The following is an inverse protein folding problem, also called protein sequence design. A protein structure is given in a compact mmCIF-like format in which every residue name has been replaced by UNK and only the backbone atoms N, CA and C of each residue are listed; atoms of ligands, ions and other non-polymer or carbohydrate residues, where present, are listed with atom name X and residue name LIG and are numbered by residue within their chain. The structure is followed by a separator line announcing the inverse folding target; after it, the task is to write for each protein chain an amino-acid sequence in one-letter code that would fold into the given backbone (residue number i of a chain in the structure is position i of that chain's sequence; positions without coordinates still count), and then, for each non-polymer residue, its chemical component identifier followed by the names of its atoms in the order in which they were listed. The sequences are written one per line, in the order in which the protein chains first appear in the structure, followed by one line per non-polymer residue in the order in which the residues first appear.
data_IF_281107210203
#
_entry.id   IF_281107210203
#
_cell.length_a   1.000
_cell.length_b   1.000
_cell.length_c   1.000
_cell.angle_alpha   90.00
_cell.angle_beta   90.00
_cell.angle_gamma   90.00
#
_symmetry.space_group_name_H-M   'P 1'
#
loop_
_entity.id
_entity.type
_entity.pdbx_description
1 polymer ?
#
# COMPACT_ATOMS: atom_id res chain seq x y z
N UNK A 1 -29.05 -77.11 -36.35
CA UNK A 1 -27.69 -76.03 -37.24
C UNK A 1 -28.26 -74.49 -37.75
N UNK A 2 -29.35 -74.32 -38.10
CA UNK A 2 -29.81 -73.28 -39.00
C UNK A 2 -30.70 -72.45 -37.98
N UNK A 3 -31.65 -73.38 -36.89
CA UNK A 3 -32.46 -72.15 -35.79
C UNK A 3 -30.95 -71.59 -34.82
N UNK A 4 -30.11 -72.40 -34.57
CA UNK A 4 -29.16 -71.73 -34.09
C UNK A 4 -28.25 -70.43 -34.42
N UNK A 5 -28.17 -70.55 -35.97
CA UNK A 5 -28.12 -69.40 -36.76
C UNK A 5 -28.85 -68.29 -36.48
N UNK A 6 -30.10 -68.69 -36.58
CA UNK A 6 -31.09 -67.14 -36.69
C UNK A 6 -31.31 -66.62 -35.09
N UNK A 7 -31.53 -67.68 -34.14
CA UNK A 7 -30.85 -67.09 -32.93
C UNK A 7 -30.02 -66.26 -32.73
N UNK A 8 -28.59 -66.55 -33.08
CA UNK A 8 -27.46 -65.60 -33.14
C UNK A 8 -27.82 -64.70 -34.03
N UNK A 9 -28.18 -64.48 -35.19
CA UNK A 9 -29.02 -63.57 -36.08
C UNK A 9 -29.74 -62.56 -35.08
N UNK A 10 -30.71 -62.85 -34.68
CA UNK A 10 -32.03 -62.37 -33.91
C UNK A 10 -31.27 -61.43 -32.75
N UNK A 11 -30.20 -62.75 -32.09
CA UNK A 11 -29.49 -61.53 -30.73
C UNK A 11 -28.23 -60.79 -31.31
N UNK A 12 -27.72 -60.65 -32.61
CA UNK A 12 -27.08 -59.66 -32.94
C UNK A 12 -27.64 -58.18 -33.53
N UNK A 13 -28.81 -58.86 -33.56
CA UNK A 13 -29.50 -57.54 -34.35
C UNK A 13 -30.19 -56.57 -32.96
N UNK A 14 -30.74 -57.16 -32.36
CA UNK A 14 -31.35 -56.84 -31.04
C UNK A 14 -29.63 -55.81 -30.17
N UNK A 15 -29.09 -56.34 -30.21
CA UNK A 15 -27.61 -56.45 -29.98
C UNK A 15 -27.40 -54.48 -30.60
N UNK A 16 -27.50 -54.75 -31.56
CA UNK A 16 -27.29 -53.06 -32.62
C UNK A 16 -28.31 -52.29 -32.60
N UNK A 17 -29.18 -52.32 -31.81
CA UNK A 17 -30.52 -51.93 -32.00
C UNK A 17 -30.02 -50.63 -30.63
N UNK A 18 -29.44 -51.19 -29.70
CA UNK A 18 -29.16 -51.11 -28.32
C UNK A 18 -27.95 -49.86 -28.75
N UNK A 19 -28.14 -47.93 -28.26
CA UNK A 19 -27.17 -47.24 -28.55
C UNK A 19 -27.38 -46.46 -26.80
N UNK A 20 -26.25 -46.21 -26.17
CA UNK A 20 -25.86 -45.67 -25.22
C UNK A 20 -25.42 -44.28 -25.88
N UNK A 21 -26.10 -42.82 -25.45
CA UNK A 21 -25.80 -41.61 -25.54
C UNK A 21 -24.83 -41.05 -24.56
N UNK A 22 -23.50 -40.53 -24.44
CA UNK A 22 -22.89 -39.96 -23.73
C UNK A 22 -23.39 -38.82 -22.90
N UNK A 23 -23.33 -38.56 -21.67
CA UNK A 23 -23.31 -37.22 -21.12
C UNK A 23 -23.08 -36.22 -22.15
N UNK A 24 -23.97 -34.92 -22.11
CA UNK A 24 -23.74 -33.66 -22.49
C UNK A 24 -24.07 -34.11 -24.56
N UNK A 25 -24.03 -35.24 -24.43
CA UNK A 25 -24.92 -35.56 -26.05
C UNK A 25 -26.47 -35.49 -26.75
N UNK A 26 -26.36 -34.99 -27.46
CA UNK A 26 -27.49 -35.70 -28.00
C UNK A 26 -27.58 -36.34 -29.56
N UNK A 27 -28.74 -37.07 -29.75
CA UNK A 27 -28.75 -37.70 -31.25
C UNK A 27 -30.03 -37.75 -31.81
N UNK A 28 -30.26 -36.84 -33.08
CA UNK A 28 -31.47 -35.97 -33.47
C UNK A 28 -31.69 -37.99 -34.20
N UNK A 29 -32.84 -38.50 -34.51
CA UNK A 29 -33.52 -39.77 -35.01
C UNK A 29 -34.70 -39.24 -36.05
N UNK A 30 -34.31 -39.59 -37.50
CA UNK A 30 -34.85 -39.82 -38.45
C UNK A 30 -35.50 -41.02 -38.72
N UNK A 31 -36.83 -41.39 -38.46
CA UNK A 31 -37.64 -42.17 -39.25
C UNK A 31 -38.30 -42.15 -40.35
N UNK A 32 -38.30 -42.77 -41.54
CA UNK A 32 -38.27 -42.59 -42.85
C UNK A 32 -38.20 -41.83 -43.27
N UNK A 33 -37.35 -40.68 -42.86
CA UNK A 33 -36.73 -39.34 -43.32
C UNK A 33 -37.63 -38.59 -42.73
N UNK A 34 -38.30 -38.30 -41.88
CA UNK A 34 -38.73 -37.28 -41.04
C UNK A 34 -38.57 -37.54 -39.78
N UNK A 35 -38.36 -35.94 -39.18
CA UNK A 35 -38.04 -35.86 -37.58
C UNK A 35 -38.74 -37.08 -36.35
N UNK A 36 -38.20 -37.86 -35.93
CA UNK A 36 -39.15 -38.69 -35.01
C UNK A 36 -38.95 -38.09 -33.74
N UNK A 37 -37.73 -38.05 -32.84
CA UNK A 37 -37.16 -38.17 -31.65
C UNK A 37 -36.15 -37.04 -31.70
N UNK A 38 -35.28 -36.76 -30.38
CA UNK A 38 -34.17 -36.69 -29.61
C UNK A 38 -34.19 -37.22 -28.40
N UNK A 39 -32.77 -38.03 -28.89
CA UNK A 39 -32.48 -38.68 -27.42
C UNK A 39 -31.50 -38.35 -26.78
N UNK A 40 -32.10 -38.50 -25.35
CA UNK A 40 -30.73 -37.32 -24.46
C UNK A 40 -29.89 -37.91 -24.05
N UNK A 41 -29.22 -37.83 -22.98
CA UNK A 41 -27.70 -38.86 -22.27
C UNK A 41 -29.07 -40.47 -21.74
N UNK A 42 -28.49 -41.24 -21.82
CA UNK A 42 -29.18 -42.47 -21.82
C UNK A 42 -28.80 -43.98 -22.84
N UNK A 43 -29.36 -44.82 -22.04
CA UNK A 43 -29.80 -46.11 -22.63
C UNK A 43 -30.98 -45.79 -24.10
N UNK A 44 -30.75 -45.74 -25.41
CA UNK A 44 -32.27 -45.55 -26.22
C UNK A 44 -31.98 -46.95 -27.29
N UNK A 45 -33.21 -47.68 -27.62
CA UNK A 45 -33.30 -48.27 -28.58
C UNK A 45 -33.74 -47.75 -30.09
N UNK A 46 -33.11 -48.24 -31.00
CA UNK A 46 -33.27 -47.78 -32.15
C UNK A 46 -33.62 -48.90 -33.24
N UNK A 47 -34.85 -48.79 -34.03
CA UNK A 47 -35.59 -49.43 -34.82
C UNK A 47 -34.98 -50.16 -35.86
N UNK A 48 -34.02 -51.20 -36.59
CA UNK A 48 -33.36 -51.52 -37.24
C UNK A 48 -33.63 -51.05 -38.93
N UNK A 49 -32.91 -50.28 -39.90
CA UNK A 49 -34.07 -50.28 -41.01
C UNK A 49 -34.34 -48.93 -40.77
N UNK A 50 -35.26 -48.58 -40.58
CA UNK A 50 -36.41 -47.66 -40.09
C UNK A 50 -35.98 -46.50 -39.62
N UNK A 51 -35.74 -46.74 -38.29
CA UNK A 51 -34.76 -45.05 -37.74
C UNK A 51 -32.89 -45.23 -37.92
N UNK A 52 -33.07 -43.75 -38.62
CA UNK A 52 -31.65 -42.93 -38.61
C UNK A 52 -31.06 -42.18 -38.06
N UNK A 53 -29.77 -42.31 -37.28
CA UNK A 53 -29.30 -41.06 -36.71
C UNK A 53 -29.01 -39.75 -37.33
N UNK A 54 -29.52 -38.97 -37.88
CA UNK A 54 -29.54 -37.99 -38.73
C UNK A 54 -28.06 -36.87 -38.20
N UNK A 55 -27.95 -36.51 -36.88
CA UNK A 55 -26.87 -36.02 -36.37
C UNK A 55 -26.39 -36.02 -34.76
N UNK A 56 -25.27 -36.63 -34.63
CA UNK A 56 -25.01 -36.29 -33.04
C UNK A 56 -24.86 -35.07 -32.54
N UNK A 57 -25.27 -34.62 -31.59
CA UNK A 57 -24.90 -32.94 -31.30
C UNK A 57 -24.02 -33.13 -29.59
N UNK A 58 -23.45 -32.04 -29.92
CA UNK A 58 -22.59 -31.96 -28.31
C UNK A 58 -24.32 -30.60 -27.49
N UNK A 59 -24.43 -30.37 -26.61
CA UNK A 59 -24.62 -29.48 -25.46
C UNK A 59 -23.83 -28.73 -24.32
N UNK A 60 -22.46 -29.56 -24.65
CA UNK A 60 -21.09 -28.41 -24.22
C UNK A 60 -20.78 -27.20 -25.06
N UNK A 61 -20.51 -26.09 -24.71
CA UNK A 61 -20.22 -24.87 -24.56
C UNK A 61 -18.67 -24.92 -26.14
N UNK A 62 -19.22 -24.53 -27.30
CA UNK A 62 -18.25 -25.17 -28.17
C UNK A 62 -17.81 -23.25 -28.13
N UNK A 63 -16.52 -23.28 -29.05
CA UNK A 63 -15.09 -22.28 -29.42
C UNK A 63 -15.30 -22.24 -31.08
N UNK A 64 -15.53 -21.36 -31.96
CA UNK A 64 -15.31 -20.95 -33.02
C UNK A 64 -14.25 -19.87 -32.98
N UNK A 65 -13.26 -19.73 -33.87
CA UNK A 65 -12.24 -18.88 -34.41
C UNK A 65 -12.49 -18.70 -35.51
N UNK A 66 -13.01 -17.02 -35.75
CA UNK A 66 -13.42 -16.67 -37.24
C UNK A 66 -11.98 -16.14 -37.63
N UNK A 67 -11.70 -16.27 -39.12
CA UNK A 67 -10.73 -15.45 -39.60
C UNK A 67 -10.98 -13.99 -39.99
N UNK A 68 -9.81 -13.35 -39.77
CA UNK A 68 -9.83 -11.46 -39.84
C UNK A 68 -10.61 -11.38 -40.85
N UNK A 69 -11.62 -10.44 -40.29
CA UNK A 69 -12.34 -9.79 -41.84
C UNK A 69 -12.22 -8.14 -41.64
N UNK A 70 -11.77 -7.22 -42.86
CA UNK A 70 -12.05 -6.24 -43.00
C UNK A 70 -12.89 -6.13 -42.80
N UNK A 71 -12.81 -4.67 -42.27
CA UNK A 71 -13.87 -3.66 -41.68
C UNK A 71 -13.51 -2.11 -42.30
N UNK A 72 -14.07 -1.39 -42.68
CA UNK A 72 -14.02 0.03 -42.39
C UNK A 72 -15.08 1.47 -41.47
N UNK A 73 -13.90 1.74 -40.43
CA UNK A 73 -14.92 2.32 -39.28
C UNK A 73 -14.96 4.02 -39.96
N UNK A 74 -15.54 4.39 -38.81
CA UNK A 74 -16.78 5.91 -39.44
C UNK A 74 -15.48 6.77 -40.06
N UNK A 75 -14.39 6.94 -39.81
CA UNK A 75 -13.41 7.95 -39.98
C UNK A 75 -12.24 7.35 -41.06
N UNK A 76 -12.87 6.60 -41.83
CA UNK A 76 -12.97 5.79 -43.10
C UNK A 76 -11.05 4.79 -43.32
N UNK A 77 -11.37 4.21 -41.79
CA UNK A 77 -9.94 3.37 -41.75
C UNK A 77 -10.37 2.47 -42.13
N UNK A 78 -9.54 1.61 -43.00
CA UNK A 78 -9.69 0.10 -43.16
C UNK A 78 -8.75 -0.78 -42.08
N UNK A 79 -9.44 -1.25 -41.35
CA UNK A 79 -8.72 -3.00 -40.50
C UNK A 79 -9.59 -4.25 -40.63
N UNK A 80 -8.93 -4.82 -40.12
CA UNK A 80 -8.95 -6.35 -40.03
C UNK A 80 -9.01 -6.99 -38.61
N UNK A 81 -10.04 -7.37 -38.26
CA UNK A 81 -10.46 -8.00 -36.36
C UNK A 81 -10.67 -9.31 -36.64
N UNK A 82 -10.16 -9.78 -36.21
CA UNK A 82 -10.34 -11.45 -35.89
C UNK A 82 -11.21 -11.03 -34.70
N UNK A 83 -12.37 -12.60 -34.33
CA UNK A 83 -13.31 -12.76 -33.75
C UNK A 83 -13.31 -14.30 -33.01
N UNK A 84 -13.68 -14.44 -31.86
CA UNK A 84 -14.46 -15.68 -31.13
C UNK A 84 -15.13 -15.72 -30.78
N UNK A 85 -16.10 -16.69 -31.39
CA UNK A 85 -17.94 -16.60 -30.94
C UNK A 85 -17.57 -18.06 -29.84
N UNK A 86 -18.52 -17.97 -28.75
CA UNK A 86 -18.47 -18.93 -27.62
C UNK A 86 -20.06 -19.06 -27.55
N UNK A 87 -20.87 -20.69 -28.37
CA UNK A 87 -21.80 -20.50 -27.98
C UNK A 87 -22.06 -21.87 -27.78
N UNK A 88 -23.47 -22.54 -27.53
CA UNK A 88 -24.11 -23.83 -27.15
C UNK A 88 -24.83 -24.12 -27.98
N UNK A 89 -25.41 -25.27 -28.09
CA UNK A 89 -26.47 -25.62 -28.88
C UNK A 89 -27.68 -26.09 -27.76
N UNK A 90 -28.94 -25.31 -27.37
CA UNK A 90 -30.26 -25.35 -26.72
C UNK A 90 -31.38 -26.23 -27.18
N UNK A 91 -31.23 -26.28 -28.50
CA UNK A 91 -32.48 -27.33 -29.37
C UNK A 91 -31.26 -27.73 -30.65
N UNK A 92 -31.30 -29.52 -30.39
CA UNK A 92 -30.75 -30.28 -31.37
C UNK A 92 -31.36 -30.03 -32.47
N UNK A 93 -32.75 -30.31 -31.98
CA UNK A 93 -33.68 -30.25 -33.42
C UNK A 93 -33.21 -29.46 -34.57
N UNK A 94 -34.14 -27.90 -34.06
CA UNK A 94 -33.73 -26.13 -34.66
C UNK A 94 -32.17 -26.44 -35.12
N UNK A 95 -31.15 -26.85 -34.50
CA UNK A 95 -30.11 -26.81 -35.04
C UNK A 95 -30.02 -27.62 -36.04
N UNK A 96 -30.40 -28.73 -36.33
CA UNK A 96 -30.09 -29.97 -37.37
C UNK A 96 -30.78 -29.45 -38.80
N UNK A 97 -32.38 -28.79 -38.95
CA UNK A 97 -33.10 -28.74 -39.55
C UNK A 97 -33.55 -27.13 -39.72
N UNK A 98 -33.07 -26.32 -38.93
CA UNK A 98 -33.57 -24.92 -39.12
C UNK A 98 -32.38 -23.89 -39.98
N UNK A 99 -31.19 -24.88 -40.08
CA UNK A 99 -30.19 -24.14 -41.17
C UNK A 99 -28.98 -25.26 -41.70
N UNK A 100 -29.05 -25.24 -43.12
CA UNK A 100 -27.68 -26.25 -43.74
C UNK A 100 -26.78 -26.07 -43.01
N UNK A 101 -25.64 -24.98 -42.89
CA UNK A 101 -24.89 -24.61 -42.20
C UNK A 101 -24.75 -23.56 -40.97
N UNK A 102 -24.92 -24.39 -39.81
CA UNK A 102 -25.03 -23.27 -38.74
C UNK A 102 -23.60 -22.45 -38.37
N UNK A 103 -22.22 -23.07 -38.16
CA UNK A 103 -21.11 -22.37 -38.44
C UNK A 103 -21.10 -21.41 -39.30
N UNK A 104 -21.60 -21.68 -40.63
CA UNK A 104 -21.14 -20.59 -41.57
C UNK A 104 -22.16 -19.53 -41.98
N UNK A 105 -22.95 -19.68 -41.24
CA UNK A 105 -24.17 -18.78 -40.67
C UNK A 105 -23.87 -17.93 -39.59
N UNK A 106 -23.14 -18.40 -38.31
CA UNK A 106 -22.44 -17.55 -37.96
C UNK A 106 -21.50 -16.46 -38.13
N UNK A 107 -20.58 -17.52 -38.29
CA UNK A 107 -19.46 -16.78 -39.27
C UNK A 107 -20.16 -15.48 -40.42
N UNK A 108 -21.07 -15.62 -41.48
CA UNK A 108 -21.31 -14.67 -42.03
C UNK A 108 -22.03 -13.33 -41.18
N UNK A 109 -22.91 -14.11 -40.38
CA UNK A 109 -23.52 -12.85 -39.55
C UNK A 109 -22.76 -12.39 -38.69
N UNK A 110 -21.63 -12.77 -37.92
CA UNK A 110 -20.32 -12.08 -37.39
C UNK A 110 -19.82 -10.96 -37.79
N UNK A 111 -19.62 -11.46 -38.94
CA UNK A 111 -18.33 -10.54 -39.99
C UNK A 111 -19.54 -9.48 -40.83
N UNK A 112 -21.17 -9.13 -40.42
CA UNK A 112 -21.95 -8.21 -41.13
C UNK A 112 -22.31 -7.60 -39.92
N UNK A 113 -22.22 -7.90 -38.25
CA UNK A 113 -22.48 -7.19 -37.54
C UNK A 113 -21.36 -6.69 -37.22
N UNK A 114 -20.28 -7.16 -37.46
CA UNK A 114 -18.97 -6.54 -37.09
C UNK A 114 -19.15 -5.30 -37.79
N UNK A 115 -19.31 -5.57 -38.92
CA UNK A 115 -18.78 -4.58 -39.91
C UNK A 115 -19.99 -3.29 -39.83
N UNK A 116 -21.23 -3.61 -39.23
CA UNK A 116 -22.10 -2.29 -38.75
C UNK A 116 -21.87 -1.54 -37.58
N UNK A 117 -21.00 -2.08 -36.40
CA UNK A 117 -20.74 -1.65 -35.23
C UNK A 117 -19.70 -0.89 -35.54
N UNK A 118 -18.50 -1.15 -36.53
CA UNK A 118 -17.49 -0.70 -36.31
C UNK A 118 -17.69 0.76 -36.91
N UNK A 119 -18.77 0.17 -38.18
CA UNK A 119 -19.12 1.69 -39.47
C UNK A 119 -19.53 2.87 -38.70
N UNK A 120 -19.76 2.19 -37.15
CA UNK A 120 -20.82 3.53 -36.49
C UNK A 120 -19.75 4.38 -35.57
N UNK A 121 -18.21 3.78 -35.77
CA UNK A 121 -17.17 3.85 -34.84
C UNK A 121 -16.08 4.14 -35.08
N UNK A 122 -15.25 4.98 -34.36
CA UNK A 122 -14.04 6.24 -35.18
C UNK A 122 -12.74 4.94 -34.50
N UNK A 123 -11.33 5.10 -35.10
CA UNK A 123 -10.52 3.86 -34.84
C UNK A 123 -10.47 3.66 -32.98
N UNK A 124 -9.95 5.33 -32.72
CA UNK A 124 -9.63 5.32 -31.34
C UNK A 124 -11.02 4.31 -30.54
N UNK A 125 -12.20 4.91 -31.18
CA UNK A 125 -13.24 4.38 -29.51
C UNK A 125 -13.41 2.79 -30.16
N UNK A 126 -12.91 2.42 -31.45
CA UNK A 126 -12.50 0.69 -31.59
C UNK A 126 -11.28 -0.05 -31.03
N UNK A 127 -10.64 0.56 -30.64
CA UNK A 127 -9.68 0.24 -29.95
C UNK A 127 -9.68 0.24 -27.94
N UNK A 128 -10.52 0.96 -27.86
CA UNK A 128 -10.73 1.28 -26.23
C UNK A 128 -11.95 0.15 -25.88
N UNK A 129 -13.08 0.53 -26.93
CA UNK A 129 -14.51 -0.07 -26.63
C UNK A 129 -14.89 -1.04 -26.88
N UNK A 130 -13.92 -1.92 -26.71
CA UNK A 130 -14.11 -3.63 -26.72
C UNK A 130 -14.92 -4.26 -26.30
N UNK A 131 -15.29 -3.97 -24.95
CA UNK A 131 -16.70 -4.50 -24.22
C UNK A 131 -17.67 -4.13 -24.40
N UNK A 132 -17.87 -3.04 -25.16
CA UNK A 132 -19.55 -2.19 -25.80
C UNK A 132 -19.16 -3.28 -27.19
N UNK A 133 -18.54 -3.26 -27.66
CA UNK A 133 -18.72 -4.09 -29.15
C UNK A 133 -19.06 -5.63 -28.62
N UNK A 134 -18.12 -6.05 -27.95
CA UNK A 134 -18.47 -7.19 -27.82
C UNK A 134 -19.94 -7.81 -26.80
N UNK A 135 -20.01 -6.83 -26.06
CA UNK A 135 -21.78 -6.63 -26.14
C UNK A 135 -22.79 -6.57 -26.94
N UNK A 136 -22.85 -5.64 -27.94
CA UNK A 136 -23.63 -5.75 -28.69
C UNK A 136 -23.26 -6.36 -29.95
N UNK A 137 -22.76 -7.10 -30.07
CA UNK A 137 -22.21 -8.29 -30.81
C UNK A 137 -22.88 -9.34 -30.46
N UNK A 138 -23.10 -10.15 -29.21
CA UNK A 138 -23.25 -10.78 -28.53
C UNK A 138 -25.01 -11.24 -28.69
N UNK A 139 -25.38 -9.61 -28.73
CA UNK A 139 -26.83 -9.51 -28.40
C UNK A 139 -27.33 -9.44 -29.43
N UNK A 140 -26.72 -9.19 -30.46
CA UNK A 140 -27.48 -9.10 -32.28
C UNK A 140 -27.29 -10.84 -32.46
N UNK A 141 -26.08 -11.39 -32.09
CA UNK A 141 -26.06 -12.94 -32.09
C UNK A 141 -26.82 -13.82 -31.75
N UNK A 142 -26.95 -13.58 -30.55
CA UNK A 142 -28.19 -14.50 -30.01
C UNK A 142 -28.82 -14.37 -30.36
N UNK A 143 -29.78 -13.23 -30.91
CA UNK A 143 -31.53 -12.76 -30.92
C UNK A 143 -31.48 -13.41 -32.74
N UNK A 144 -30.36 -12.99 -33.61
CA UNK A 144 -30.57 -14.17 -34.86
C UNK A 144 -29.82 -15.45 -35.15
N UNK A 145 -29.41 -15.68 -34.14
CA UNK A 145 -28.88 -17.94 -33.72
C UNK A 145 -30.43 -18.58 -33.04
N UNK A 146 -31.16 -17.62 -32.06
CA UNK A 146 -32.17 -18.13 -31.52
C UNK A 146 -32.86 -19.72 -32.30
N UNK A 147 -33.80 -18.60 -33.43
CA UNK A 147 -34.45 -19.66 -34.14
C UNK A 147 -33.62 -21.02 -34.58
N UNK A 148 -32.39 -21.12 -34.70
CA UNK A 148 -31.40 -22.52 -35.05
C UNK A 148 -31.42 -23.22 -33.89
N UNK A 149 -31.69 -22.87 -32.77
CA UNK A 149 -31.06 -23.45 -31.33
C UNK A 149 -30.25 -23.05 -30.94
N UNK A 150 -29.90 -22.10 -31.25
CA UNK A 150 -27.87 -21.64 -31.17
C UNK A 150 -28.29 -20.70 -30.31
N UNK A 151 -27.68 -20.76 -28.62
CA UNK A 151 -27.58 -19.72 -28.01
C UNK A 151 -25.88 -19.04 -28.05
N UNK A 152 -25.61 -17.87 -28.14
CA UNK A 152 -24.12 -16.91 -27.98
C UNK A 152 -24.01 -16.69 -26.84
N UNK A 153 -23.46 -17.46 -26.32
CA UNK A 153 -23.09 -17.05 -24.81
C UNK A 153 -21.91 -15.89 -24.94
N UNK A 154 -21.01 -16.07 -25.76
CA UNK A 154 -19.93 -14.72 -25.69
C UNK A 154 -19.34 -14.44 -27.12
N UNK A 155 -19.05 -13.20 -26.99
CA UNK A 155 -18.56 -12.73 -28.47
C UNK A 155 -17.41 -12.30 -27.98
N UNK A 156 -16.59 -11.97 -28.33
CA UNK A 156 -14.63 -11.59 -28.08
C UNK A 156 -13.97 -11.39 -29.29
N UNK A 157 -13.33 -10.00 -29.33
CA UNK A 157 -12.94 -9.59 -30.63
C UNK A 157 -11.26 -9.83 -30.07
N UNK A 158 -10.41 -10.61 -30.88
CA UNK A 158 -9.04 -11.55 -30.74
C UNK A 158 -8.00 -10.35 -31.29
N UNK A 159 -7.66 -10.14 -32.09
CA UNK A 159 -7.17 -9.14 -32.97
C UNK A 159 -7.83 -7.89 -33.21
N UNK A 160 -7.10 -6.76 -33.25
CA UNK A 160 -7.57 -5.60 -34.31
C UNK A 160 -6.31 -4.70 -34.77
N UNK A 161 -6.12 -4.84 -36.10
CA UNK A 161 -4.91 -4.41 -36.97
C UNK A 161 -5.47 -3.35 -38.10
N UNK A 162 -5.14 -2.44 -37.54
CA UNK A 162 -4.92 -1.09 -38.11
C UNK A 162 -3.82 -1.15 -39.78
N UNK A 163 -4.15 -0.66 -40.55
CA UNK A 163 -2.64 -0.43 -41.48
C UNK A 163 -1.50 0.03 -40.93
N UNK A 164 -0.14 -0.40 -41.62
CA UNK A 164 0.71 -0.52 -40.63
C UNK A 164 0.80 0.98 -40.59
N UNK A 165 1.04 2.12 -41.49
CA UNK A 165 1.40 3.00 -41.83
C UNK A 165 0.52 3.92 -40.66
N UNK A 166 -0.91 4.01 -39.96
CA UNK A 166 -1.56 4.55 -39.05
C UNK A 166 -1.12 4.28 -38.09
N UNK A 167 -0.97 2.06 -37.59
CA UNK A 167 -0.17 1.58 -36.39
C UNK A 167 1.20 2.66 -35.99
N UNK A 168 2.19 2.85 -37.07
CA UNK A 168 3.35 3.75 -36.79
C UNK A 168 3.06 5.10 -36.57
N UNK A 169 2.33 5.96 -36.85
CA UNK A 169 2.01 6.86 -36.70
C UNK A 169 1.46 7.08 -35.23
N UNK A 170 0.15 6.16 -34.92
CA UNK A 170 -0.13 5.92 -33.38
C UNK A 170 1.02 6.05 -32.39
N UNK A 171 2.19 4.76 -33.11
CA UNK A 171 2.77 4.51 -32.01
C UNK A 171 4.09 6.02 -31.76
N UNK A 172 4.24 6.56 -32.78
CA UNK A 172 5.37 8.14 -32.20
C UNK A 172 4.44 8.84 -32.19
N UNK A 173 3.25 9.20 -32.10
CA UNK A 173 2.16 10.00 -31.25
C UNK A 173 1.98 9.35 -29.66
N UNK A 174 1.79 8.15 -29.52
CA UNK A 174 1.88 7.99 -27.91
C UNK A 174 3.44 7.53 -27.15
N UNK A 175 4.42 7.49 -28.27
CA UNK A 175 5.91 7.53 -27.56
C UNK A 175 6.03 9.03 -27.18
N UNK A 176 6.00 10.38 -28.13
CA UNK A 176 5.96 11.57 -27.63
C UNK A 176 4.81 12.11 -26.66
N UNK A 177 3.97 11.46 -26.44
CA UNK A 177 2.84 11.97 -25.65
C UNK A 177 3.37 10.85 -24.08
N UNK A 178 3.79 10.19 -24.25
CA UNK A 178 4.26 9.46 -22.79
C UNK A 178 5.86 10.36 -22.28
N UNK A 179 6.51 10.93 -23.53
CA UNK A 179 7.55 11.53 -23.20
C UNK A 179 7.44 13.22 -22.66
N UNK A 180 6.53 13.66 -23.30
CA UNK A 180 5.57 14.64 -22.58
C UNK A 180 5.31 14.74 -21.40
N UNK A 181 4.34 13.24 -21.03
CA UNK A 181 4.09 13.22 -19.48
C UNK A 181 5.15 12.83 -18.71
N UNK A 182 6.29 12.19 -19.20
CA UNK A 182 7.30 12.00 -18.16
C UNK A 182 8.17 12.96 -17.72
N UNK A 183 8.07 13.85 -18.81
CA UNK A 183 8.85 15.34 -18.04
C UNK A 183 8.17 16.14 -17.39
N UNK A 184 6.65 16.57 -17.65
CA UNK A 184 6.03 16.94 -16.61
C UNK A 184 6.14 16.41 -15.23
N UNK A 185 6.39 15.22 -15.31
CA UNK A 185 6.58 14.53 -14.00
C UNK A 185 7.59 14.53 -13.07
N UNK A 186 8.47 14.65 -14.01
CA UNK A 186 9.81 14.63 -13.41
C UNK A 186 10.11 16.38 -12.75
N UNK A 187 9.42 17.05 -13.79
CA UNK A 187 9.26 18.65 -13.57
C UNK A 187 8.91 19.05 -12.00
N UNK A 188 7.16 18.07 -12.12
CA UNK A 188 6.31 18.31 -10.47
C UNK A 188 7.41 17.88 -9.41
N UNK A 189 7.81 16.64 -9.69
CA UNK A 189 8.43 15.77 -8.54
C UNK A 189 9.56 16.60 -7.95
N UNK A 190 10.60 17.20 -8.70
CA UNK A 190 11.15 18.32 -8.87
C UNK A 190 11.11 19.37 -7.85
N UNK A 191 9.85 19.82 -8.08
CA UNK A 191 9.59 21.17 -7.63
C UNK A 191 8.96 20.81 -6.35
N UNK A 192 7.87 19.86 -6.40
CA UNK A 192 7.54 19.13 -5.54
C UNK A 192 8.49 18.69 -3.53
N UNK A 193 9.75 17.79 -4.40
CA UNK A 193 11.23 17.69 -3.58
C UNK A 193 11.72 19.00 -3.20
N UNK A 194 11.62 19.93 -3.83
CA UNK A 194 12.99 21.29 -3.39
C UNK A 194 11.45 21.94 -2.39
N UNK A 195 10.17 22.08 -2.24
CA UNK A 195 9.45 22.46 -1.66
C UNK A 195 9.44 21.77 -0.37
N UNK A 196 9.55 20.60 -0.10
CA UNK A 196 9.37 19.60 1.26
C UNK A 196 10.66 19.93 1.46
N UNK A 197 11.91 19.60 0.90
CA UNK A 197 13.54 20.01 1.56
C UNK A 197 13.54 21.46 2.31
N UNK A 198 12.94 22.74 1.49
CA UNK A 198 13.23 23.87 2.06
C UNK A 198 11.74 23.89 3.39
N UNK A 199 10.37 23.11 3.25
CA UNK A 199 9.97 22.61 4.51
C UNK A 199 10.52 22.25 6.12
N UNK A 200 11.29 21.37 5.32
CA UNK A 200 12.05 20.85 5.95
C UNK A 200 13.31 21.17 6.73
N UNK A 201 13.83 21.69 6.05
CA UNK A 201 15.03 23.09 6.72
C UNK A 201 14.47 24.16 7.45
N UNK A 202 13.36 24.60 7.00
CA UNK A 202 12.57 25.92 7.98
C UNK A 202 12.04 25.37 9.23
N UNK A 203 11.82 23.83 8.99
CA UNK A 203 11.56 23.29 10.65
C UNK A 203 12.37 22.98 11.32
N UNK A 204 13.40 22.25 10.75
CA UNK A 204 14.43 21.69 11.57
C UNK A 204 15.49 23.49 12.29
N UNK A 205 15.39 24.52 11.62
CA UNK A 205 16.03 26.00 11.81
C UNK A 205 14.72 26.26 13.11
N UNK A 206 13.96 26.40 13.12
CA UNK A 206 12.34 26.53 14.17
C UNK A 206 13.26 25.94 15.11
N UNK A 207 13.00 24.30 15.39
CA UNK A 207 13.29 23.62 16.19
C UNK A 207 14.75 23.83 17.30
N UNK A 208 15.62 24.06 16.20
CA UNK A 208 16.79 24.14 16.92
C UNK A 208 17.11 25.61 17.64
N UNK A 209 16.09 26.78 16.83
CA UNK A 209 16.14 27.98 17.63
C UNK A 209 15.30 27.85 19.02
N UNK A 210 14.62 27.27 18.96
CA UNK A 210 13.47 26.43 20.54
C UNK A 210 14.09 25.72 20.86
N UNK A 211 15.09 24.92 20.83
CA UNK A 211 16.04 24.09 21.92
C UNK A 211 16.87 24.66 22.36
N UNK A 212 17.68 25.70 21.81
CA UNK A 212 18.69 26.61 22.39
C UNK A 212 18.29 27.83 23.14
N UNK A 213 16.80 28.29 22.89
CA UNK A 213 16.47 29.38 23.80
C UNK A 213 15.71 28.65 24.76
N UNK A 214 14.85 27.12 24.86
CA UNK A 214 14.75 26.51 26.22
C UNK A 214 16.08 26.09 26.92
N UNK A 215 17.27 25.60 25.95
CA UNK A 215 18.71 25.97 26.98
C UNK A 215 18.71 26.35 27.50
N UNK A 216 18.83 27.85 27.22
CA UNK A 216 19.44 29.26 27.96
C UNK A 216 18.78 29.61 28.67
N UNK A 217 17.47 29.39 28.92
CA UNK A 217 16.72 29.50 30.04
C UNK A 217 16.80 28.96 30.58
N UNK A 218 16.54 26.96 30.80
CA UNK A 218 17.11 26.13 31.55
C UNK A 218 18.72 26.82 32.78
N UNK A 219 19.64 27.12 31.50
CA UNK A 219 20.63 27.29 32.27
C UNK A 219 20.46 28.45 33.19
N UNK A 220 19.57 29.64 32.67
CA UNK A 220 19.88 31.00 33.38
C UNK A 220 18.77 30.49 34.84
N UNK A 221 18.05 29.58 35.23
CA UNK A 221 16.94 29.38 36.31
C UNK A 221 18.19 28.75 37.00
N UNK A 222 18.75 27.55 36.63
CA UNK A 222 19.19 26.62 37.25
C UNK A 222 20.64 27.59 37.78
N UNK A 223 21.25 28.27 37.16
CA UNK A 223 22.61 29.62 37.70
C UNK A 223 21.73 30.12 38.61
N UNK A 224 20.85 30.56 38.47
CA UNK A 224 19.61 31.67 39.57
C UNK A 224 19.66 30.23 40.70
N UNK A 225 19.04 29.03 40.82
CA UNK A 225 18.86 28.60 42.06
C UNK A 225 19.98 27.91 42.74
N UNK A 226 20.99 27.97 41.29
CA UNK A 226 22.82 27.69 42.27
C UNK A 226 23.04 28.73 43.22
N UNK A 227 22.74 29.96 42.43
CA UNK A 227 23.05 31.74 43.70
C UNK A 227 22.23 31.53 44.87
N UNK A 228 21.01 31.74 44.87
CA UNK A 228 20.26 31.11 45.77
C UNK A 228 20.28 30.10 47.00
N UNK A 229 20.90 28.86 46.56
CA UNK A 229 20.89 27.85 47.84
C UNK A 229 22.35 28.43 47.96
N UNK A 230 23.11 28.60 47.66
CA UNK A 230 24.79 29.15 48.06
C UNK A 230 24.66 30.06 49.06
N UNK A 231 23.56 31.07 48.51
CA UNK A 231 23.45 32.22 49.47
C UNK A 231 23.03 32.09 51.04
N UNK A 232 21.44 30.95 50.56
CA UNK A 232 21.12 30.08 51.83
C UNK A 232 21.71 29.37 52.81
N UNK A 233 23.11 28.33 52.18
CA UNK A 233 23.60 27.98 52.29
C UNK A 233 25.44 28.88 53.48
N UNK A 234 25.21 30.06 53.04
CA UNK A 234 26.37 30.91 53.48
C UNK A 234 25.29 31.44 54.50
N UNK A 235 24.34 32.02 54.54
CA UNK A 235 23.84 32.98 55.61
C UNK A 235 23.52 32.01 56.82
N UNK A 236 23.10 30.18 56.61
CA UNK A 236 22.96 29.24 57.65
C UNK A 236 24.33 28.88 58.29
N UNK A 237 25.45 28.99 57.46
CA UNK A 237 26.41 28.81 57.89
C UNK A 237 27.01 29.99 59.06
N UNK A 238 26.61 31.74 58.79
CA UNK A 238 27.10 32.06 59.43
C UNK A 238 26.34 31.95 60.64
N UNK A 239 24.75 31.98 61.05
CA UNK A 239 23.81 31.68 61.58
C UNK A 239 24.44 30.78 62.25
N UNK A 240 24.87 29.78 61.98
CA UNK A 240 25.12 28.77 63.36
C UNK A 240 26.44 28.98 63.55
N UNK A 241 27.64 29.54 62.93
CA UNK A 241 28.42 30.04 63.67
C UNK A 241 28.48 31.20 65.08
N UNK A 242 28.06 32.08 64.28
CA UNK A 242 27.26 32.91 65.30
C UNK A 242 26.45 33.07 66.48
N UNK A 243 25.29 31.36 66.50
CA UNK A 243 24.78 30.52 67.83
C UNK A 243 25.56 30.07 68.43
N UNK A 244 26.77 29.63 67.81
CA UNK A 244 27.99 28.57 68.78
C UNK A 244 28.80 30.02 69.41
N UNK A 245 28.83 30.94 68.48
CA UNK A 245 29.83 31.87 69.42
C UNK A 245 28.68 32.55 70.93
N UNK A 246 27.52 33.03 70.48
CA UNK A 246 26.58 33.52 71.29
C UNK A 246 26.40 32.30 72.48
N UNK A 247 26.36 30.80 72.11
CA UNK A 247 25.96 29.97 73.25
C UNK A 247 27.80 29.78 74.46
N UNK A 248 28.97 30.23 73.35
CA UNK A 248 30.05 29.86 74.11
C UNK A 248 30.29 30.96 75.20
N UNK A 249 29.72 32.43 74.75
CA UNK A 249 29.64 33.25 75.37
C UNK A 249 28.56 33.19 76.73
N UNK A 250 27.43 32.75 76.72
CA UNK A 250 26.87 32.36 77.72
C UNK A 250 27.60 31.15 78.93
N UNK A 251 28.69 30.04 78.02
CA UNK A 251 28.88 29.32 78.55
C UNK A 251 29.96 29.79 79.65
N UNK A 252 30.87 30.69 79.06
CA UNK A 252 31.48 31.47 79.94
C UNK A 252 31.17 32.48 80.61
N UNK A 253 30.15 32.99 80.76
CA UNK A 253 29.30 33.72 81.61
C UNK A 253 28.72 33.03 82.86
N UNK A 254 28.40 32.07 82.94
CA UNK A 254 27.90 30.78 83.73
C UNK A 254 29.02 30.45 84.80
N UNK A 255 30.09 30.17 83.87
CA UNK A 255 31.64 29.28 84.71
C UNK A 255 31.95 30.74 85.15
N UNK A 256 31.43 31.35 85.84
CA UNK A 256 32.32 32.52 86.51
C UNK A 256 33.16 32.77 86.21
N UNK A 257 34.03 33.12 84.69
CA UNK A 257 34.66 33.77 84.66
C UNK A 257 35.61 34.74 84.89
N UNK A 258 36.63 34.60 85.37
CA UNK A 258 37.42 35.45 86.61
C UNK A 258 38.51 36.08 85.27
N UNK A 259 39.08 37.56 85.67
CA UNK A 259 39.40 38.34 85.22
C UNK A 259 40.57 37.84 84.39
N UNK A 260 41.14 36.91 85.10
CA UNK A 260 42.63 36.21 84.18
C UNK A 260 41.55 35.41 82.50
N UNK A 261 40.77 35.25 82.68
CA UNK A 261 40.13 34.16 81.34
C UNK A 261 39.50 35.38 80.46
N UNK A 262 39.07 36.37 81.14
CA UNK A 262 38.93 37.81 79.60
C UNK A 262 39.83 38.00 79.17
N UNK A 263 41.01 37.98 79.89
CA UNK A 263 42.24 38.63 79.62
C UNK A 263 43.35 37.11 78.44
N UNK A 264 42.89 36.25 78.94
CA UNK A 264 43.10 34.99 77.31
C UNK A 264 42.55 35.16 76.37
N UNK A 265 41.04 35.35 76.98
CA UNK A 265 40.63 35.44 75.25
C UNK A 265 40.65 36.46 74.84
N UNK A 266 41.34 37.74 75.37
CA UNK A 266 41.83 38.89 74.55
C UNK A 266 42.80 38.87 74.06
N UNK A 267 43.79 38.18 74.84
CA UNK A 267 44.62 37.40 73.83
C UNK A 267 44.92 37.10 72.71
N UNK A 268 43.88 35.73 72.99
CA UNK A 268 43.39 35.15 71.33
C UNK A 268 42.67 35.57 70.54
N UNK A 269 41.91 36.56 70.77
CA UNK A 269 41.42 37.65 69.89
C UNK A 269 42.32 38.39 69.23
N UNK A 270 43.44 38.78 69.54
CA UNK A 270 44.33 39.53 69.48
C UNK A 270 45.24 38.96 68.57
N UNK A 271 45.48 37.52 68.79
CA UNK A 271 46.49 36.59 68.04
C UNK A 271 45.49 36.25 66.41
N UNK A 272 44.36 36.43 66.67
CA UNK A 272 43.15 35.66 65.55
C UNK A 272 43.64 36.95 64.42
N UNK A 273 43.63 38.69 65.39
CA UNK A 273 43.65 39.65 64.67
C UNK A 273 45.00 39.61 63.82
N UNK A 274 46.05 39.60 64.32
CA UNK A 274 47.34 39.62 64.03
C UNK A 274 47.54 38.60 62.87
N UNK A 275 46.66 37.73 62.56
CA UNK A 275 47.31 36.55 62.01
C UNK A 275 46.43 37.04 60.28
N UNK A 276 45.67 38.13 60.76
CA UNK A 276 45.04 38.84 59.35
C UNK A 276 46.11 39.13 58.27
N UNK A 277 45.72 39.28 56.85
CA UNK A 277 46.54 39.98 56.05
C UNK A 277 46.84 41.58 55.92
N UNK A 278 46.39 42.11 57.17
CA UNK A 278 46.49 43.64 57.24
C UNK A 278 47.56 44.26 57.35
N UNK A 279 47.97 45.12 57.15
CA UNK A 279 49.40 45.94 56.84
C UNK A 279 49.59 46.87 58.26
N UNK A 280 48.43 47.20 58.62
CA UNK A 280 48.12 48.62 60.17
C UNK A 280 47.41 47.68 61.19
N UNK A 281 48.00 47.08 62.20
CA UNK A 281 47.87 46.85 63.31
C UNK A 281 47.72 47.63 64.43
N UNK A 282 46.68 48.28 64.62
CA UNK A 282 46.64 49.46 66.07
C UNK A 282 46.26 48.71 67.26
N UNK A 283 47.34 48.53 68.11
CA UNK A 283 47.25 48.16 69.43
C UNK A 283 46.66 48.88 70.51
N UNK A 284 45.74 49.10 71.35
CA UNK A 284 45.39 50.00 72.51
C UNK A 284 46.45 49.74 73.25
N UNK A 285 46.63 50.77 74.05
CA UNK A 285 47.39 51.27 75.39
C UNK A 285 47.57 50.27 76.24
N UNK A 286 46.43 49.47 76.72
CA UNK A 286 45.96 48.53 77.72
C UNK A 286 46.58 47.42 77.15
N UNK A 287 46.73 47.35 75.90
CA UNK A 287 47.59 45.18 75.76
C UNK A 287 49.16 45.67 76.22
N UNK A 288 49.83 46.75 75.73
CA UNK A 288 51.27 47.00 76.05
C UNK A 288 51.48 46.90 77.10
N UNK A 289 50.92 47.12 77.81
CA UNK A 289 51.77 46.35 79.46
C UNK A 289 51.87 45.39 79.70
N UNK A 290 50.50 44.57 79.10
CA UNK A 290 50.80 42.81 79.37
C UNK A 290 51.64 42.23 78.59
N UNK A 291 51.82 42.52 77.33
CA UNK A 291 52.97 42.51 76.16
C UNK A 291 54.20 42.31 76.44
N UNK A 292 54.71 43.15 77.53
CA UNK A 292 56.20 43.48 78.07
C UNK A 292 55.93 42.91 79.02
N UNK A 293 55.06 42.30 80.01
CA UNK A 293 55.33 41.57 81.13
C UNK A 293 55.56 40.06 81.12
N UNK A 294 54.98 39.69 79.35
CA UNK A 294 54.87 38.04 79.45
C UNK A 294 56.34 37.90 78.29
N UNK A 295 56.81 38.74 77.79
CA UNK A 295 58.31 38.74 77.78
C UNK A 295 59.26 38.64 78.63
N UNK A 296 59.08 39.44 79.86
CA UNK A 296 59.97 39.43 80.97
C UNK A 296 59.97 38.14 81.50
N UNK A 297 58.59 37.56 81.70
CA UNK A 297 58.47 35.79 81.96
C UNK A 297 59.23 35.22 81.05
N UNK A 298 59.24 35.31 79.74
CA UNK A 298 59.59 33.83 78.69
C UNK A 298 61.46 34.73 78.69
N UNK A 299 61.84 35.56 78.92
CA UNK A 299 63.20 35.81 79.44
C UNK A 299 63.59 35.28 80.43
N UNK A 300 63.01 35.32 81.40
CA UNK A 300 63.38 35.07 82.96
C UNK A 300 63.36 33.25 82.85
N UNK A 301 62.42 32.34 81.80
CA UNK A 301 62.51 31.15 81.81
C UNK A 301 63.38 30.79 80.63
N UNK A 302 64.31 31.43 79.97
CA UNK A 302 64.96 30.84 79.28
C UNK A 302 66.85 31.13 79.83
N UNK A 303 67.08 31.32 81.36
CA UNK A 303 67.81 31.35 81.94
C UNK A 303 68.27 30.53 83.44
N UNK A 304 67.25 29.57 83.14
CA UNK A 304 67.54 28.44 83.94
C UNK A 304 67.53 26.56 82.88
#
# INVERSE_FOLDING_TARGET
MPIIIFIIFIILILASCVKIVPQAHTYVIERLGTYNTTWTAGLHVKVPFIDRIARKVTLKEQVVDFAPQPVITKDNVTMRIDTVVFYQITDPKLFVYGVESPIMAIENLTATTLRNIIGDLELDETLTSRETINTKMRATLDEATDPWGIKVNRVELKNIIPPSAIQDAMEKQMKAERERREQILIAEGEKKSAILRAEGHKESKILEAEADKTAAILKAEAAKEAKIREAEGEAQAILSIKQAEADGIKFLKEAGADASVIQLKSLDAFAKAADGKATKIIIPSDIQGMAGAVKSLVEVAKED
#
